data_IF_088324368954
#
_entry.id   IF_088324368954
#
_cell.length_a   1.000
_cell.length_b   1.000
_cell.length_c   1.000
_cell.angle_alpha   90.00
_cell.angle_beta   90.00
_cell.angle_gamma   90.00
#
_symmetry.space_group_name_H-M   'P 1'
#
loop_
_entity.id
_entity.type
_entity.pdbx_description
1 polymer ?
#
# COMPACT_ATOMS: atom_id res chain seq x y z
N UNK A 1 4.51 -17.60 26.49
CA UNK A 1 3.87 -18.97 25.88
C UNK A 1 2.23 -18.59 26.12
N UNK A 2 2.08 -18.85 27.50
CA UNK A 2 0.83 -19.12 27.85
C UNK A 2 0.19 -17.50 27.04
N UNK A 3 0.94 -16.41 27.69
CA UNK A 3 0.17 -15.20 27.82
C UNK A 3 -0.63 -15.03 25.82
N UNK A 4 0.44 -15.61 24.74
CA UNK A 4 0.27 -15.49 23.50
C UNK A 4 -1.07 -16.39 23.04
N UNK A 5 -1.18 -17.26 23.98
CA UNK A 5 -2.02 -18.46 23.57
C UNK A 5 -3.32 -18.21 23.58
N UNK A 6 -3.52 -17.10 25.34
CA UNK A 6 -4.63 -15.85 25.59
C UNK A 6 -5.03 -15.18 24.60
N UNK A 7 -3.73 -14.38 23.82
CA UNK A 7 -3.87 -13.14 23.05
C UNK A 7 -4.79 -13.61 21.63
N UNK A 8 -4.15 -14.82 21.06
CA UNK A 8 -4.88 -15.39 20.35
C UNK A 8 -6.28 -16.23 19.97
N UNK A 9 -6.73 -16.73 21.26
CA UNK A 9 -8.36 -16.95 21.88
C UNK A 9 -9.04 -15.86 21.83
N UNK A 10 -8.56 -14.69 22.81
CA UNK A 10 -9.52 -13.34 22.57
C UNK A 10 -9.80 -13.57 21.47
N UNK A 11 -8.83 -13.25 20.54
CA UNK A 11 -9.37 -13.15 18.79
C UNK A 11 -10.29 -13.99 17.97
N UNK A 12 -10.15 -15.60 18.84
CA UNK A 12 -11.09 -16.86 17.75
C UNK A 12 -12.70 -16.24 18.36
N UNK A 13 -12.09 -15.69 20.08
CA UNK A 13 -13.70 -15.78 20.64
C UNK A 13 -14.57 -14.35 19.96
N UNK A 14 -13.36 -13.47 19.87
CA UNK A 14 -14.04 -11.89 19.41
C UNK A 14 -14.80 -11.60 20.54
N UNK A 15 -13.68 -11.49 21.67
CA UNK A 15 -14.10 -10.77 23.21
C UNK A 15 -13.86 -9.46 23.13
N UNK A 16 -15.09 -7.99 22.28
CA UNK A 16 -14.52 -7.36 21.93
C UNK A 16 -14.23 -6.32 23.02
N UNK A 17 -14.41 -6.40 24.38
CA UNK A 17 -13.66 -5.76 25.87
C UNK A 17 -12.51 -5.66 25.41
N UNK A 18 -11.60 -6.58 25.34
CA UNK A 18 -10.31 -6.81 24.85
C UNK A 18 -9.49 -5.84 23.83
N UNK A 19 -10.13 -5.61 23.37
CA UNK A 19 -9.23 -5.04 21.69
C UNK A 19 -8.79 -3.58 21.68
N UNK A 20 -8.98 -3.04 22.97
CA UNK A 20 -8.16 -1.59 23.83
C UNK A 20 -6.72 -1.89 24.38
N UNK A 21 -6.96 -2.81 25.52
CA UNK A 21 -5.80 -3.87 26.23
C UNK A 21 -5.15 -4.46 25.55
N UNK A 22 -5.52 -5.43 24.40
CA UNK A 22 -4.64 -5.68 22.99
C UNK A 22 -3.84 -4.90 22.20
N UNK A 23 -4.42 -3.61 21.98
CA UNK A 23 -3.67 -2.85 21.24
C UNK A 23 -2.77 -2.01 22.01
N UNK A 24 -2.77 -1.95 23.15
CA UNK A 24 -2.21 -1.18 24.26
C UNK A 24 -0.73 -2.04 24.86
N UNK A 25 -0.67 -3.53 24.76
CA UNK A 25 -0.05 -4.24 24.60
C UNK A 25 1.17 -4.64 23.42
N UNK A 26 0.92 -3.56 22.27
CA UNK A 26 1.55 -3.53 21.44
C UNK A 26 2.85 -2.67 21.80
N UNK A 27 2.98 -2.08 22.48
CA UNK A 27 3.37 -0.89 23.03
C UNK A 27 4.99 -1.43 23.96
N UNK A 28 4.89 -2.57 24.06
CA UNK A 28 5.60 -2.98 25.55
C UNK A 28 5.60 -4.72 24.70
N UNK A 29 5.67 -5.38 23.19
CA UNK A 29 5.59 -6.12 22.93
C UNK A 29 6.84 -6.89 22.21
N UNK A 30 7.16 -7.69 22.32
CA UNK A 30 8.10 -7.80 21.39
C UNK A 30 7.55 -8.86 20.45
N UNK A 31 8.70 -8.82 19.16
CA UNK A 31 8.41 -9.60 18.01
C UNK A 31 7.31 -10.87 17.68
N UNK A 32 7.28 -11.97 18.92
CA UNK A 32 6.41 -13.00 18.59
C UNK A 32 5.07 -12.35 19.10
N UNK A 33 5.18 -11.51 19.88
CA UNK A 33 3.70 -10.87 20.52
C UNK A 33 3.15 -10.43 19.83
N UNK A 34 3.38 -9.05 19.30
CA UNK A 34 3.28 -8.63 17.54
C UNK A 34 3.05 -9.41 16.91
N UNK A 35 3.04 -10.74 16.69
CA UNK A 35 2.39 -11.47 15.80
C UNK A 35 1.48 -12.16 16.08
N UNK A 36 1.58 -12.41 17.74
CA UNK A 36 -0.38 -13.20 18.32
C UNK A 36 -1.05 -12.10 18.45
N UNK A 37 -0.57 -10.99 18.64
CA UNK A 37 -1.41 -9.79 18.51
C UNK A 37 -2.50 -9.50 17.06
N UNK A 38 -1.20 -9.25 15.89
CA UNK A 38 -1.51 -9.42 14.06
C UNK A 38 -2.93 -10.51 14.16
N UNK A 39 -2.10 -11.52 14.87
CA UNK A 39 -3.45 -12.88 14.36
C UNK A 39 -4.81 -12.53 15.04
N UNK A 40 -5.08 -11.77 16.25
CA UNK A 40 -5.73 -11.76 16.72
C UNK A 40 -7.01 -10.13 16.16
N UNK A 41 -6.21 -9.86 15.75
CA UNK A 41 -6.59 -8.50 15.35
C UNK A 41 -7.18 -8.87 14.22
N UNK A 42 -6.35 -9.67 13.21
CA UNK A 42 -6.84 -10.21 12.20
C UNK A 42 -8.75 -10.83 11.96
N UNK A 43 -8.40 -11.59 13.25
CA UNK A 43 -9.89 -12.45 13.45
C UNK A 43 -11.09 -11.09 13.91
N UNK A 44 -10.67 -10.14 14.85
CA UNK A 44 -11.85 -9.52 15.40
C UNK A 44 -12.02 -9.10 13.95
N UNK A 45 -11.38 -8.65 12.91
CA UNK A 45 -11.44 -7.46 11.64
C UNK A 45 -11.48 -5.99 11.67
N UNK A 46 -12.41 -5.23 11.02
CA UNK A 46 -12.08 -4.12 10.77
C UNK A 46 -12.18 -2.96 12.48
N UNK A 47 -13.11 -3.33 12.77
CA UNK A 47 -13.43 -2.79 14.54
C UNK A 47 -12.07 -2.70 14.50
N UNK A 48 -11.39 -3.67 15.42
CA UNK A 48 -10.20 -3.55 15.96
C UNK A 48 -9.10 -2.95 15.02
N UNK A 49 -8.74 -3.42 14.28
CA UNK A 49 -8.30 -2.70 13.13
C UNK A 49 -7.84 -0.83 13.07
N UNK A 50 -9.17 -0.86 12.74
CA UNK A 50 -9.76 0.71 13.33
C UNK A 50 -9.27 0.98 14.67
N UNK A 51 -8.80 1.16 15.86
CA UNK A 51 -8.42 1.10 16.95
C UNK A 51 -6.66 1.24 16.77
N UNK A 52 -6.15 0.13 16.34
CA UNK A 52 -4.63 0.29 15.91
C UNK A 52 -4.16 1.49 15.03
N UNK A 53 -5.47 1.78 13.83
CA UNK A 53 -4.90 3.13 12.88
C UNK A 53 -5.02 3.94 14.11
N UNK A 54 -6.06 4.51 14.69
CA UNK A 54 -6.53 5.54 15.58
C UNK A 54 -4.93 5.60 16.70
N UNK A 55 -4.51 4.62 17.17
CA UNK A 55 -3.59 5.01 18.24
C UNK A 55 -1.99 5.05 17.73
N UNK A 56 -2.08 4.55 16.46
CA UNK A 56 -1.07 5.01 15.19
C UNK A 56 -0.67 6.71 15.34
N UNK A 57 -2.15 6.84 14.41
CA UNK A 57 -2.42 8.53 14.33
C UNK A 57 -2.35 9.26 15.84
N UNK A 58 -3.14 9.35 16.37
CA UNK A 58 -2.78 9.89 17.66
C UNK A 58 -1.15 10.14 18.25
N UNK A 59 -0.86 8.50 17.78
CA UNK A 59 0.13 8.79 18.91
C UNK A 59 1.52 9.80 18.60
N UNK A 60 1.84 11.06 19.38
CA UNK A 60 2.93 11.59 19.73
C UNK A 60 4.66 11.05 19.84
N UNK A 61 4.43 10.15 20.56
CA UNK A 61 5.80 9.57 20.80
C UNK A 61 6.55 8.75 20.16
N UNK A 62 7.44 8.71 19.42
CA UNK A 62 7.86 8.17 18.64
C UNK A 62 8.64 6.07 18.46
N UNK A 63 8.45 6.33 19.75
CA UNK A 63 8.73 4.60 20.26
C UNK A 63 7.26 3.92 20.07
N UNK A 64 5.94 4.61 20.58
CA UNK A 64 4.67 4.20 20.51
C UNK A 64 4.48 4.05 19.29
N UNK A 65 4.52 5.08 18.20
CA UNK A 65 4.17 5.00 16.92
C UNK A 65 4.68 4.30 15.94
N UNK A 66 6.09 3.68 16.63
CA UNK A 66 6.76 2.89 15.95
C UNK A 66 6.23 1.45 16.13
N UNK A 67 5.95 1.33 17.43
CA UNK A 67 5.34 -0.28 17.79
C UNK A 67 3.66 -0.76 16.93
N UNK A 68 2.97 0.79 17.10
CA UNK A 68 1.38 0.52 16.08
C UNK A 68 1.98 0.20 14.71
N UNK A 69 2.99 0.80 13.97
CA UNK A 69 3.32 0.81 12.82
C UNK A 69 4.01 -0.62 12.74
N UNK A 70 4.78 -1.33 13.34
CA UNK A 70 5.08 -2.41 13.31
C UNK A 70 3.66 -3.62 13.61
N UNK A 71 3.22 -3.38 14.06
CA UNK A 71 1.79 -4.10 14.31
C UNK A 71 0.60 -3.85 12.78
N UNK A 72 0.85 -2.50 12.32
CA UNK A 72 -0.44 -3.09 11.26
C UNK A 72 0.47 -3.19 10.08
N UNK A 73 1.66 -3.36 10.05
CA UNK A 73 2.39 -3.99 8.94
C UNK A 73 2.49 -5.75 9.40
N UNK A 74 2.36 -6.29 10.44
CA UNK A 74 2.32 -7.73 11.09
C UNK A 74 0.56 -8.08 11.03
N UNK A 75 -0.23 -7.15 10.82
CA UNK A 75 -1.96 -7.32 10.09
C UNK A 75 -1.67 -7.34 8.79
N UNK A 76 -1.48 -6.79 8.50
CA UNK A 76 -0.97 -7.03 6.53
C UNK A 76 -2.18 -6.69 6.12
N UNK A 77 -2.52 -7.21 4.94
CA UNK A 77 -3.23 -6.58 3.95
C UNK A 77 -4.93 -6.16 4.46
N UNK A 78 -5.30 -6.57 5.75
CA UNK A 78 -6.27 -6.54 5.81
C UNK A 78 -7.02 -4.60 6.70
N UNK A 79 -5.71 -4.20 6.75
CA UNK A 79 -5.57 -2.71 7.01
C UNK A 79 -5.74 -1.39 6.06
N UNK A 80 -5.62 -2.41 4.42
CA UNK A 80 -5.61 -1.08 3.53
C UNK A 80 -6.64 -0.23 3.61
N UNK A 81 -7.84 -0.62 3.74
CA UNK A 81 -9.16 0.34 3.86
C UNK A 81 -9.01 1.22 5.25
N UNK A 82 -8.64 0.86 5.70
CA UNK A 82 -8.96 2.03 7.51
C UNK A 82 -7.28 2.77 7.41
N UNK A 83 -6.28 2.30 7.03
CA UNK A 83 -4.70 3.43 7.17
C UNK A 83 -4.84 4.06 6.01
N UNK A 84 -5.85 4.37 4.72
CA UNK A 84 -6.11 4.74 3.33
C UNK A 84 -6.44 5.89 3.78
N UNK A 85 -7.52 5.90 4.76
CA UNK A 85 -8.02 6.96 5.27
C UNK A 85 -7.09 8.28 6.11
N UNK A 86 -6.24 7.87 6.09
CA UNK A 86 -4.68 8.61 7.23
C UNK A 86 -4.04 9.28 5.65
N UNK A 87 -4.33 9.17 4.83
CA UNK A 87 -3.88 10.20 3.08
C UNK A 87 -4.64 11.30 2.62
N UNK A 88 -5.72 11.13 3.27
CA UNK A 88 -6.60 12.42 2.97
C UNK A 88 -5.91 13.33 3.48
N UNK A 89 -6.09 14.67 2.82
CA UNK A 89 -5.92 15.76 3.12
C UNK A 89 -4.38 16.27 3.75
N UNK A 90 -3.25 15.30 4.10
CA UNK A 90 -1.89 15.82 4.85
C UNK A 90 -1.35 15.81 3.62
N UNK A 91 0.05 15.91 3.76
CA UNK A 91 1.10 16.55 2.97
C UNK A 91 1.90 15.17 3.24
N UNK A 92 3.16 15.17 2.05
CA UNK A 92 3.81 14.21 2.14
C UNK A 92 4.51 13.73 3.68
N UNK A 93 5.03 14.44 4.03
CA UNK A 93 5.63 14.56 5.14
C UNK A 93 5.31 14.01 6.36
N UNK A 94 3.41 13.71 6.42
CA UNK A 94 2.78 13.87 7.33
C UNK A 94 2.54 12.07 7.03
N UNK A 95 2.24 11.96 6.00
CA UNK A 95 2.15 10.64 5.38
C UNK A 95 3.33 9.88 5.41
N UNK A 96 4.33 9.92 4.80
CA UNK A 96 5.71 9.16 4.68
C UNK A 96 5.52 7.75 5.40
N UNK A 97 5.35 7.80 6.48
CA UNK A 97 5.02 6.79 7.35
C UNK A 97 4.09 5.82 6.94
N UNK A 98 2.91 6.30 6.58
CA UNK A 98 2.17 5.63 6.40
C UNK A 98 2.00 5.06 4.56
N UNK A 99 2.26 5.75 4.00
CA UNK A 99 3.27 5.02 2.71
C UNK A 99 3.97 3.79 3.16
N UNK A 100 5.29 4.29 3.99
CA UNK A 100 5.70 2.93 3.87
C UNK A 100 5.26 1.90 4.69
N UNK A 101 3.96 1.55 5.28
CA UNK A 101 3.23 0.99 5.87
C UNK A 101 2.37 0.46 4.47
N UNK A 102 1.68 0.94 3.86
CA UNK A 102 0.99 0.78 2.16
C UNK A 102 2.10 -0.37 1.67
N UNK A 103 3.33 0.29 1.76
CA UNK A 103 4.63 -0.21 0.62
C UNK A 103 4.81 -1.56 1.13
N UNK A 104 4.67 -2.08 2.59
CA UNK A 104 4.64 -3.11 2.71
C UNK A 104 3.74 -4.10 2.90
N UNK A 105 2.33 -3.57 2.28
CA UNK A 105 1.26 -4.88 2.43
C UNK A 105 1.03 -5.47 0.34
N UNK A 106 1.26 -6.02 0.70
CA UNK A 106 0.65 -6.74 -0.80
C UNK A 106 -0.86 -6.98 -1.14
N UNK A 107 -1.51 -5.97 -0.72
CA UNK A 107 -3.07 -6.06 -1.15
C UNK A 107 -2.84 -5.47 -2.85
N UNK A 108 -3.80 -6.06 -3.65
CA UNK A 108 -4.09 -5.23 -4.82
C UNK A 108 -5.00 -3.73 -4.42
N UNK A 109 -5.31 -3.46 -3.51
CA UNK A 109 -5.83 -1.90 -3.29
C UNK A 109 -5.07 -1.00 -2.64
N UNK A 110 -4.12 -1.73 -2.63
CA UNK A 110 -3.26 -0.51 -2.35
C UNK A 110 -2.57 0.02 -3.09
N UNK A 111 -2.47 -0.18 -4.75
CA UNK A 111 -2.38 -0.27 -5.53
C UNK A 111 -3.35 1.37 -6.43
N UNK A 112 -4.86 0.61 -6.02
CA UNK A 112 -5.53 1.95 -6.57
C UNK A 112 -5.34 2.93 -5.82
N UNK A 113 -5.08 2.51 -4.22
CA UNK A 113 -5.17 3.98 -3.46
C UNK A 113 -4.11 4.89 -3.60
N UNK A 114 -2.69 4.38 -3.85
CA UNK A 114 -1.81 5.42 -4.06
C UNK A 114 -1.71 6.04 -5.51
N UNK A 115 -2.49 5.41 -6.86
CA UNK A 115 -2.27 6.16 -7.83
C UNK A 115 -2.57 7.51 -7.75
N UNK A 116 -3.87 7.60 -7.41
CA UNK A 116 -3.77 9.73 -7.27
C UNK A 116 -2.69 10.06 -7.33
N UNK A 117 -1.59 9.92 -5.77
CA UNK A 117 -0.42 10.11 -6.30
C UNK A 117 0.47 10.12 -6.84
N UNK A 118 0.33 9.83 -7.76
CA UNK A 118 1.45 9.89 -9.18
C UNK A 118 1.37 11.05 -9.77
N UNK A 119 0.68 11.84 -9.60
CA UNK A 119 0.32 13.49 -9.93
C UNK A 119 1.50 14.40 -9.28
N UNK A 120 2.09 13.74 -7.68
CA UNK A 120 2.25 14.55 -7.02
C UNK A 120 4.15 14.41 -7.11
N UNK A 121 5.08 15.01 -7.86
CA UNK A 121 6.31 14.86 -7.81
C UNK A 121 7.27 14.29 -6.78
N UNK A 122 6.85 14.70 -5.63
CA UNK A 122 7.43 14.27 -4.33
C UNK A 122 7.36 13.25 -3.80
N UNK A 123 6.48 12.44 -4.08
CA UNK A 123 5.60 11.27 -3.54
C UNK A 123 5.85 10.32 -4.89
N UNK A 124 5.72 10.50 -6.27
CA UNK A 124 5.71 10.09 -7.50
C UNK A 124 6.44 8.91 -7.34
N UNK A 125 8.09 8.95 -6.72
CA UNK A 125 8.63 7.60 -7.09
C UNK A 125 8.54 6.73 -5.82
N UNK A 126 7.83 7.50 -5.06
CA UNK A 126 7.39 6.46 -3.86
C UNK A 126 6.65 5.66 -4.20
N UNK A 127 5.25 6.33 -5.05
CA UNK A 127 4.37 5.25 -5.47
C UNK A 127 4.44 4.34 -6.35
N UNK A 128 5.11 4.61 -7.41
CA UNK A 128 6.14 4.10 -8.11
C UNK A 128 7.10 2.64 -7.67
N UNK A 129 7.79 2.75 -6.58
CA UNK A 129 8.39 1.76 -5.94
C UNK A 129 7.61 1.06 -4.63
N UNK A 130 6.20 1.32 -4.91
CA UNK A 130 5.02 0.60 -3.82
C UNK A 130 4.44 -0.49 -4.83
N UNK A 131 4.60 -0.14 -6.12
CA UNK A 131 4.20 -0.57 -7.47
C UNK A 131 4.46 -2.20 -7.97
N UNK A 132 5.89 -1.90 -7.82
CA UNK A 132 7.56 -3.11 -8.05
C UNK A 132 7.05 -3.65 -6.94
N UNK A 133 6.68 -3.17 -5.47
CA UNK A 133 7.31 -4.30 -3.83
C UNK A 133 5.77 -5.23 -4.38
N UNK A 134 4.60 -4.55 -4.97
CA UNK A 134 3.24 -5.16 -5.15
C UNK A 134 3.13 -6.03 -6.17
N UNK A 135 4.08 -6.07 -6.97
CA UNK A 135 4.66 -6.94 -8.40
C UNK A 135 3.50 -6.83 -9.15
N UNK A 136 2.58 -8.56 -9.12
CA UNK A 136 1.55 -8.66 -10.18
C UNK A 136 0.42 -8.09 -10.04
N UNK A 137 0.45 -7.89 -8.28
CA UNK A 137 -0.93 -7.26 -7.73
C UNK A 137 -1.35 -6.00 -8.29
N UNK A 138 -0.27 -5.13 -8.78
CA UNK A 138 -0.55 -3.87 -9.14
C UNK A 138 -0.77 -3.71 -11.16
N UNK A 139 -0.82 -4.71 -11.58
CA UNK A 139 -0.99 -5.02 -12.73
C UNK A 139 -2.35 -4.32 -13.52
N UNK A 140 -3.40 -4.75 -12.83
CA UNK A 140 -4.79 -4.19 -13.03
C UNK A 140 -5.10 -3.21 -12.66
N UNK A 141 -4.33 -2.57 -11.46
CA UNK A 141 -4.82 -1.03 -11.51
C UNK A 141 -4.40 -0.02 -12.02
N UNK A 142 -3.04 -0.26 -12.49
CA UNK A 142 -2.05 0.28 -13.32
C UNK A 142 -2.87 0.27 -14.93
N UNK A 143 -3.07 -0.89 -15.08
CA UNK A 143 -3.57 -0.83 -16.39
C UNK A 143 -5.12 0.40 -16.91
N UNK A 144 -6.03 0.17 -15.60
CA UNK A 144 -6.90 0.70 -15.59
C UNK A 144 -6.80 2.31 -15.17
N UNK A 145 -5.65 3.14 -14.99
CA UNK A 145 -5.24 4.07 -14.31
C UNK A 145 -5.10 4.49 -15.94
N UNK A 146 -4.11 3.27 -16.66
CA UNK A 146 -3.41 4.32 -18.09
C UNK A 146 -4.74 4.14 -19.01
N UNK A 147 -5.45 3.55 -19.03
CA UNK A 147 -7.18 3.92 -19.95
C UNK A 147 -7.70 4.88 -19.47
N UNK A 148 -7.56 5.73 -18.00
CA UNK A 148 -8.47 7.10 -18.12
C UNK A 148 -7.69 8.13 -18.34
N UNK A 149 -6.37 7.61 -18.41
CA UNK A 149 -5.21 8.95 -18.69
C UNK A 149 -6.06 9.33 -19.81
N UNK A 150 -5.93 8.22 -21.49
CA UNK A 150 -6.42 8.84 -22.34
C UNK A 150 -7.27 9.72 -22.71
N UNK A 151 -8.26 10.09 -21.16
CA UNK A 151 -9.32 11.11 -21.58
C UNK A 151 -8.73 12.32 -20.67
N UNK A 152 -7.63 12.32 -19.97
CA UNK A 152 -7.24 13.18 -19.11
C UNK A 152 -5.87 14.14 -19.58
N UNK A 153 -5.38 13.44 -20.19
CA UNK A 153 -3.71 14.07 -20.76
C UNK A 153 -2.88 14.58 -19.86
N UNK A 154 -2.78 13.86 -18.83
CA UNK A 154 -1.74 13.98 -18.15
C UNK A 154 -0.52 13.62 -18.61
N UNK A 155 0.16 14.02 -19.10
CA UNK A 155 1.98 13.70 -20.09
C UNK A 155 2.88 12.75 -18.60
N UNK A 156 2.88 13.55 -17.07
CA UNK A 156 3.47 12.94 -16.24
C UNK A 156 3.06 11.29 -15.81
N UNK A 157 1.95 11.54 -15.46
CA UNK A 157 1.11 10.69 -14.65
C UNK A 157 0.89 9.20 -15.81
N UNK A 158 0.82 9.64 -17.31
CA UNK A 158 0.82 8.84 -17.98
C UNK A 158 1.96 8.18 -17.99
N UNK A 159 3.37 8.76 -18.57
CA UNK A 159 4.89 8.50 -18.15
C UNK A 159 5.14 7.29 -17.47
N UNK A 160 4.77 7.51 -16.10
CA UNK A 160 4.80 6.92 -14.71
C UNK A 160 3.94 5.51 -14.94
N UNK A 161 2.99 5.52 -15.04
CA UNK A 161 1.84 4.35 -15.67
C UNK A 161 2.96 3.73 -16.13
N UNK A 162 3.25 4.20 -17.44
CA UNK A 162 3.83 2.89 -18.82
C UNK A 162 4.88 2.72 -18.32
N UNK A 163 5.72 3.37 -17.45
CA UNK A 163 7.04 3.14 -16.55
C UNK A 163 6.94 1.59 -15.69
N UNK A 164 5.49 1.59 -14.84
CA UNK A 164 5.21 1.20 -13.87
C UNK A 164 4.90 -0.62 -15.03
N UNK A 165 4.54 -0.73 -15.62
CA UNK A 165 3.89 -1.53 -16.08
C UNK A 165 5.36 -2.00 -16.61
N UNK A 166 6.06 -1.61 -17.05
CA UNK A 166 7.58 -1.64 -17.95
C UNK A 166 8.37 -2.60 -16.63
N UNK A 167 8.04 -1.64 -15.65
CA UNK A 167 9.11 -2.32 -14.70
C UNK A 167 8.31 -3.69 -13.92
N UNK A 168 6.82 -4.14 -13.69
CA UNK A 168 6.39 -5.10 -13.50
C UNK A 168 6.20 -5.90 -14.47
N UNK A 169 6.68 -5.82 -15.64
CA UNK A 169 6.89 -6.85 -16.99
C UNK A 169 5.59 -7.35 -17.29
N UNK A 170 5.07 -6.48 -17.11
CA UNK A 170 3.28 -6.43 -17.38
C UNK A 170 2.84 -6.90 -18.45
N UNK A 171 3.16 -8.25 -19.21
CA UNK A 171 2.46 -8.90 -20.78
C UNK A 171 1.40 -8.64 -20.70
N UNK A 172 0.01 -8.34 -20.08
CA UNK A 172 -0.95 -7.94 -19.98
C UNK A 172 -1.34 -6.49 -20.66
N UNK A 173 -0.39 -5.83 -20.52
CA UNK A 173 -0.60 -4.29 -20.59
C UNK A 173 0.19 -4.09 -22.40
N UNK A 174 0.67 -5.17 -22.61
CA UNK A 174 1.17 -4.83 -23.82
C UNK A 174 0.62 -4.10 -25.13
N UNK A 175 -1.00 -4.83 -25.27
CA UNK A 175 -1.46 -4.02 -26.18
C UNK A 175 -1.97 -2.53 -25.91
N UNK A 176 -1.71 -2.33 -25.06
CA UNK A 176 -2.24 -1.07 -23.93
C UNK A 176 -0.80 0.03 -24.47
N UNK A 177 -0.13 -0.38 -24.37
CA UNK A 177 1.24 0.54 -24.20
C UNK A 177 1.31 0.57 -25.78
N UNK A 178 1.18 -0.55 -26.64
CA UNK A 178 1.60 -0.15 -27.76
C UNK A 178 0.36 0.72 -28.74
N UNK A 179 -0.58 1.12 -28.59
CA UNK A 179 -1.76 1.95 -28.33
C UNK A 179 -1.46 3.58 -28.41
N UNK A 180 -0.19 3.23 -27.65
CA UNK A 180 0.64 5.24 -26.97
C UNK A 180 1.86 4.98 -27.76
N UNK A 181 2.41 4.00 -29.00
CA UNK A 181 3.49 3.51 -29.87
C UNK A 181 3.63 5.15 -30.71
N UNK A 182 2.59 5.82 -31.35
CA UNK A 182 2.55 6.75 -32.16
C UNK A 182 1.58 8.10 -31.31
N UNK A 183 2.26 8.07 -29.84
CA UNK A 183 1.74 9.32 -29.26
C UNK A 183 2.45 10.53 -29.59
N UNK A 184 1.78 11.56 -29.66
CA UNK A 184 2.46 13.02 -29.97
C UNK A 184 3.74 13.37 -29.39
N UNK A 185 3.56 13.17 -27.84
CA UNK A 185 5.08 13.25 -27.21
C UNK A 185 6.22 12.60 -27.34
N UNK A 186 6.94 12.83 -27.57
CA UNK A 186 8.07 12.46 -27.55
C UNK A 186 8.31 11.37 -26.38
N UNK A 187 8.16 11.97 -24.87
CA UNK A 187 8.61 11.41 -23.73
C UNK A 187 7.58 10.20 -23.53
N UNK A 188 6.23 10.37 -24.03
CA UNK A 188 5.11 9.37 -23.86
C UNK A 188 5.92 8.08 -24.95
N UNK A 189 6.44 8.23 -26.28
CA UNK A 189 7.12 7.23 -27.45
C UNK A 189 7.95 6.51 -26.78
N UNK A 190 9.25 7.01 -25.92
CA UNK A 190 9.94 7.20 -25.44
C UNK A 190 9.76 5.48 -24.39
N UNK A 191 9.05 6.62 -23.20
CA UNK A 191 9.16 5.11 -22.35
C UNK A 191 8.08 3.93 -22.80
N UNK A 192 7.15 4.18 -23.81
CA UNK A 192 6.79 2.84 -24.53
C UNK A 192 7.70 1.88 -24.65
N UNK A 193 8.78 2.36 -25.67
CA UNK A 193 9.27 1.74 -26.46
C UNK A 193 11.02 1.04 -24.99
N UNK A 194 10.75 2.09 -23.84
CA UNK A 194 11.58 1.09 -22.84
C UNK A 194 10.93 0.02 -21.87
N UNK A 195 9.53 0.37 -21.67
CA UNK A 195 8.66 -0.57 -21.08
C UNK A 195 8.66 -1.69 -21.83
N UNK A 196 7.65 -1.88 -23.14
CA UNK A 196 8.56 -2.81 -24.10
C UNK A 196 9.37 -3.44 -23.96
N UNK A 197 10.55 -2.74 -24.30
CA UNK A 197 11.74 -3.98 -24.44
C UNK A 197 12.22 -4.38 -23.02
N UNK A 198 11.39 -3.75 -21.69
CA UNK A 198 11.49 -4.39 -20.17
C UNK A 198 10.48 -5.74 -20.09
N UNK A 199 9.37 -5.86 -20.80
CA UNK A 199 8.48 -6.30 -20.92
C UNK A 199 8.72 -7.95 -21.86
N UNK A 200 9.21 -7.52 -22.65
CA UNK A 200 9.55 -8.64 -24.31
C UNK A 200 11.48 -9.57 -23.88
N UNK A 201 11.68 -8.84 -22.70
CA UNK A 201 13.13 -9.29 -22.66
C UNK A 201 14.21 -9.69 -23.54
N UNK A 202 14.14 -8.54 -24.27
CA UNK A 202 15.63 -8.32 -25.48
C UNK A 202 16.38 -7.61 -24.76
#
# INVERSE_FOLDING_TARGET
>A
RVLREVVRNLGKVKYEPAIEDLADMATESNSDMLRALADAFREYGKPAIDVIVSRYDSSNQSGIRAAYKELLIAVGPEIADSISKLLKGRSFFENRDTFEILRQIKNPRVATLMMPYLADEEVAEQVVEAMRNLGSNAIEATITALQKQKKSGDLLVTERLIRILGLLKAKQGIEMLESYSQHDSERIRNAVEQSLFQIRGF
#
